data_IF_183446034613
#
_entry.id   IF_183446034613
#
_cell.length_a   1.000
_cell.length_b   1.000
_cell.length_c   1.000
_cell.angle_alpha   90.00
_cell.angle_beta   90.00
_cell.angle_gamma   90.00
#
_symmetry.space_group_name_H-M   'P 1'
#
loop_
_entity.id
_entity.type
_entity.pdbx_description
1 polymer ?
#
# COMPACT_ATOMS: atom_id res chain seq x y z
N UNK A 1 5.71 -71.06 12.05
CA UNK A 1 6.63 -71.59 11.61
C UNK A 1 7.26 -70.27 10.57
N UNK A 2 8.06 -70.07 11.41
CA UNK A 2 9.91 -69.11 10.73
C UNK A 2 9.18 -67.74 9.95
N UNK A 3 9.93 -66.93 10.74
CA UNK A 3 11.32 -66.15 10.64
C UNK A 3 11.24 -64.73 10.00
N UNK A 4 10.91 -63.00 10.31
CA UNK A 4 11.81 -62.63 10.78
C UNK A 4 13.14 -62.25 9.64
N UNK A 5 13.34 -61.27 8.86
CA UNK A 5 14.31 -60.40 9.21
C UNK A 5 14.06 -58.50 8.96
N UNK A 6 15.01 -58.01 9.91
CA UNK A 6 15.00 -56.76 9.57
C UNK A 6 16.75 -57.29 9.51
N UNK A 7 17.80 -56.11 9.02
CA UNK A 7 17.22 -54.35 8.82
C UNK A 7 17.67 -53.72 7.85
N UNK A 8 17.94 -52.45 7.80
CA UNK A 8 18.67 -51.17 6.92
C UNK A 8 18.60 -49.77 7.23
N UNK A 9 19.72 -49.55 7.94
CA UNK A 9 19.98 -48.32 8.40
C UNK A 9 20.18 -47.52 7.32
N UNK A 10 20.14 -46.24 7.18
CA UNK A 10 20.54 -45.33 6.07
C UNK A 10 20.25 -44.00 6.75
N UNK A 11 20.74 -43.29 7.35
CA UNK A 11 21.73 -41.93 7.58
C UNK A 11 20.74 -40.99 7.65
N UNK A 12 20.95 -40.21 8.85
CA UNK A 12 20.61 -38.85 8.64
C UNK A 12 21.42 -37.35 7.94
N UNK A 13 20.90 -36.92 7.09
CA UNK A 13 21.59 -35.70 6.25
C UNK A 13 21.27 -34.20 6.92
N UNK A 14 21.97 -33.51 7.35
CA UNK A 14 22.04 -32.73 8.30
C UNK A 14 21.43 -31.29 7.73
N UNK A 15 20.06 -30.84 8.30
CA UNK A 15 19.83 -29.72 7.23
C UNK A 15 20.79 -28.15 8.00
N UNK A 16 21.33 -27.45 7.60
CA UNK A 16 22.08 -26.24 7.94
C UNK A 16 21.05 -25.04 8.10
N UNK A 17 20.40 -24.94 9.12
CA UNK A 17 19.40 -23.81 9.26
C UNK A 17 20.50 -22.21 8.75
N UNK A 18 20.48 -21.88 7.66
CA UNK A 18 20.56 -20.48 7.26
C UNK A 18 19.89 -19.39 8.16
N UNK A 19 19.82 -18.95 9.06
CA UNK A 19 19.68 -18.00 9.72
C UNK A 19 19.92 -16.90 8.95
N UNK A 20 18.22 -16.08 8.13
CA UNK A 20 18.69 -15.26 7.62
C UNK A 20 18.78 -13.53 8.88
N UNK A 21 19.23 -12.70 8.18
CA UNK A 21 19.25 -11.54 9.51
C UNK A 21 18.39 -10.63 9.54
N UNK A 22 18.21 -10.63 10.63
CA UNK A 22 16.78 -9.89 11.65
C UNK A 22 16.40 -8.42 11.31
N UNK A 23 15.87 -7.76 11.14
CA UNK A 23 15.37 -6.72 10.54
C UNK A 23 16.75 -5.52 12.01
N UNK A 24 18.19 -5.11 11.29
CA UNK A 24 19.17 -3.93 11.59
C UNK A 24 17.96 -2.62 11.22
N UNK A 25 17.90 -1.95 12.40
CA UNK A 25 17.53 -0.62 12.22
C UNK A 25 19.40 -0.02 12.04
N UNK A 26 18.88 0.47 10.10
CA UNK A 26 20.62 0.83 9.69
C UNK A 26 19.91 1.90 8.94
N UNK A 27 20.73 3.03 9.22
CA UNK A 27 20.75 4.04 8.04
C UNK A 27 19.37 4.27 7.23
N UNK A 28 18.97 5.58 7.43
CA UNK A 28 17.83 6.25 6.21
C UNK A 28 18.38 5.47 4.74
N UNK A 29 17.56 5.10 3.84
CA UNK A 29 18.12 4.87 2.55
C UNK A 29 18.13 6.29 2.00
N UNK A 30 19.39 6.39 1.37
CA UNK A 30 19.83 7.24 0.40
C UNK A 30 18.73 7.62 -0.76
N UNK A 31 18.07 9.43 -0.49
CA UNK A 31 17.68 10.17 -1.31
C UNK A 31 17.57 9.05 -2.71
N UNK A 32 16.60 9.71 -2.95
CA UNK A 32 16.09 8.91 -4.81
C UNK A 32 16.84 10.28 -5.68
N UNK A 33 17.83 9.84 -6.60
CA UNK A 33 18.22 10.85 -7.18
C UNK A 33 17.24 11.48 -8.23
N UNK A 34 18.08 13.07 -8.42
CA UNK A 34 17.19 13.62 -9.20
C UNK A 34 16.89 13.24 -10.66
N UNK A 35 15.59 13.20 -11.05
CA UNK A 35 14.91 13.03 -12.14
C UNK A 35 15.80 13.59 -12.91
N UNK A 36 16.44 12.32 -13.88
CA UNK A 36 17.26 13.23 -15.17
C UNK A 36 16.06 13.64 -16.24
N UNK A 37 15.91 15.29 -16.41
CA UNK A 37 14.77 15.86 -17.26
C UNK A 37 15.66 15.75 -18.41
N UNK A 38 14.50 15.15 -19.50
CA UNK A 38 15.27 14.95 -20.79
C UNK A 38 15.48 16.32 -21.82
N UNK A 39 16.65 16.48 -21.65
CA UNK A 39 17.43 17.35 -22.29
C UNK A 39 16.62 18.09 -23.58
N UNK A 40 15.93 19.60 -23.04
CA UNK A 40 16.03 20.20 -24.57
C UNK A 40 16.69 21.22 -24.43
N UNK A 41 17.83 21.40 -24.83
CA UNK A 41 18.67 22.73 -25.20
C UNK A 41 18.25 23.72 -24.77
N UNK A 42 18.60 25.15 -23.97
CA UNK A 42 18.83 26.31 -23.65
C UNK A 42 19.66 26.94 -22.83
N UNK A 43 21.33 27.18 -23.04
CA UNK A 43 22.07 28.36 -22.58
C UNK A 43 21.30 29.26 -21.42
N UNK A 44 21.43 29.42 -20.26
CA UNK A 44 21.82 30.47 -19.99
C UNK A 44 21.94 30.57 -18.53
N UNK A 45 23.00 31.29 -18.54
CA UNK A 45 23.87 31.88 -17.18
C UNK A 45 23.00 32.14 -16.16
N UNK A 46 23.23 31.75 -15.09
CA UNK A 46 22.85 32.43 -13.62
C UNK A 46 23.72 32.25 -12.74
N UNK A 47 23.84 33.49 -12.08
CA UNK A 47 25.18 33.33 -11.11
C UNK A 47 24.52 32.85 -9.53
N UNK A 48 25.54 32.10 -8.86
CA UNK A 48 25.11 31.55 -7.81
C UNK A 48 25.07 33.39 -6.69
N UNK A 49 23.89 33.15 -5.73
CA UNK A 49 23.53 33.96 -4.47
C UNK A 49 24.49 33.23 -3.83
N UNK A 50 25.28 34.44 -3.23
CA UNK A 50 26.44 34.55 -2.12
C UNK A 50 25.08 33.66 -0.95
N UNK A 51 26.17 33.60 0.69
CA UNK A 51 25.78 33.36 1.44
C UNK A 51 24.98 34.48 2.57
N UNK A 52 23.79 34.28 3.53
CA UNK A 52 23.55 35.68 4.09
C UNK A 52 24.10 36.00 5.19
N UNK A 53 24.55 37.41 5.31
CA UNK A 53 25.34 37.55 6.33
C UNK A 53 25.09 37.55 8.00
N UNK A 54 25.94 37.30 8.74
CA UNK A 54 25.91 37.04 10.44
C UNK A 54 25.73 38.01 10.80
N UNK A 55 24.61 38.24 11.61
CA UNK A 55 24.34 38.84 12.91
C UNK A 55 25.15 39.14 13.60
N UNK A 56 25.77 40.14 13.65
CA UNK A 56 26.93 40.61 14.46
C UNK A 56 26.01 41.02 16.25
N UNK A 57 26.47 40.37 17.39
CA UNK A 57 26.40 41.19 18.46
C UNK A 57 27.01 42.41 19.24
N UNK A 58 26.31 43.73 19.36
CA UNK A 58 27.01 44.94 19.73
C UNK A 58 25.95 45.68 19.90
N UNK A 59 25.84 45.65 21.23
CA UNK A 59 25.17 47.44 21.80
C UNK A 59 24.14 46.91 23.13
N UNK A 60 24.73 46.35 24.20
CA UNK A 60 24.35 46.50 25.58
C UNK A 60 24.75 47.57 26.13
N UNK A 61 24.42 48.86 26.14
CA UNK A 61 24.91 49.89 27.83
C UNK A 61 24.16 49.47 28.62
N UNK A 62 24.41 50.07 29.75
CA UNK A 62 23.86 49.72 31.25
C UNK A 62 23.05 51.10 31.62
N UNK A 63 22.11 50.82 31.83
CA UNK A 63 21.37 52.13 32.84
C UNK A 63 20.37 51.37 34.32
N UNK A 64 21.69 51.90 34.82
CA UNK A 64 21.11 51.77 36.24
C UNK A 64 19.71 52.10 36.72
N UNK A 65 19.25 52.18 37.85
CA UNK A 65 18.05 52.50 38.80
C UNK A 65 16.57 52.50 38.53
N UNK A 66 15.74 52.13 38.87
CA UNK A 66 14.51 52.78 39.64
C UNK A 66 13.51 51.77 39.77
N UNK A 67 13.28 51.82 41.12
CA UNK A 67 12.41 50.96 41.84
C UNK A 67 10.85 50.93 41.49
N UNK A 68 10.16 49.68 41.02
CA UNK A 68 8.93 49.28 41.52
C UNK A 68 8.12 48.23 40.87
N UNK A 69 8.31 47.05 41.76
CA UNK A 69 6.97 45.95 41.81
C UNK A 69 7.32 44.87 40.61
N UNK A 70 6.99 43.54 40.35
CA UNK A 70 6.46 42.57 39.49
C UNK A 70 4.85 42.68 39.15
N UNK A 71 4.66 43.29 38.22
CA UNK A 71 3.29 42.71 37.86
C UNK A 71 3.51 41.59 36.89
N UNK A 72 3.48 40.21 37.21
CA UNK A 72 3.46 39.37 36.34
C UNK A 72 2.16 39.41 35.30
N UNK A 73 2.64 39.64 33.85
CA UNK A 73 1.72 39.88 33.32
C UNK A 73 1.08 38.13 33.21
N UNK A 74 -0.28 37.58 32.96
CA UNK A 74 -0.43 36.54 32.79
C UNK A 74 -0.59 35.78 31.19
N UNK A 75 0.43 34.84 30.90
CA UNK A 75 0.37 34.65 29.75
C UNK A 75 -0.80 33.76 28.95
N UNK A 76 -1.23 34.51 28.28
CA UNK A 76 -2.03 34.35 27.70
C UNK A 76 -1.74 32.88 27.26
N UNK A 77 -2.97 32.01 27.11
CA UNK A 77 -2.66 30.50 26.24
C UNK A 77 -2.79 30.53 25.24
N UNK A 78 -1.20 30.05 24.50
CA UNK A 78 -1.42 30.31 23.13
C UNK A 78 -2.79 29.42 22.08
N UNK A 79 -3.76 29.98 21.17
CA UNK A 79 -4.70 28.90 20.69
C UNK A 79 -4.17 27.74 20.53
N UNK A 80 -4.31 26.96 20.94
CA UNK A 80 -4.07 25.19 20.82
C UNK A 80 -4.55 25.70 19.66
N UNK A 81 -3.72 24.96 18.39
CA UNK A 81 -3.94 24.78 17.30
C UNK A 81 -5.00 23.14 17.48
N UNK A 82 -6.29 23.81 16.97
CA UNK A 82 -7.11 22.41 16.62
C UNK A 82 -6.80 22.34 15.27
N UNK A 83 -5.91 20.72 15.82
CA UNK A 83 -5.94 20.13 14.74
C UNK A 83 -7.88 19.92 14.06
N UNK A 84 -7.59 20.30 13.05
CA UNK A 84 -8.86 19.91 11.95
C UNK A 84 -8.55 18.52 11.81
N UNK A 85 -8.97 17.73 12.46
CA UNK A 85 -8.71 16.17 12.12
C UNK A 85 -9.48 15.52 10.48
N UNK A 86 -8.63 15.78 9.58
CA UNK A 86 -9.08 15.77 8.22
C UNK A 86 -9.33 14.13 8.30
N UNK A 87 -10.18 13.83 8.20
CA UNK A 87 -10.91 12.24 7.95
C UNK A 87 -9.96 11.87 6.74
N UNK A 88 -9.69 10.50 7.20
CA UNK A 88 -8.35 9.85 6.41
C UNK A 88 -8.66 8.29 5.98
N UNK A 89 -8.62 8.34 4.84
CA UNK A 89 -9.14 7.59 3.61
C UNK A 89 -9.09 5.97 3.42
N UNK A 90 -8.49 5.48 3.83
CA UNK A 90 -8.27 3.99 4.67
C UNK A 90 -9.04 4.72 6.05
N UNK A 91 -10.41 4.03 5.98
CA UNK A 91 -10.93 4.87 7.47
C UNK A 91 -10.13 4.72 8.49
N UNK A 92 -9.98 5.66 9.37
CA UNK A 92 -9.51 5.47 10.41
C UNK A 92 -7.77 4.82 10.23
N UNK A 93 -7.62 5.03 9.26
CA UNK A 93 -5.76 4.53 9.01
C UNK A 93 -5.19 5.39 9.19
N UNK A 94 -3.36 5.41 9.23
CA UNK A 94 -2.20 6.44 9.23
C UNK A 94 -1.53 6.65 7.82
N UNK A 95 -0.93 8.04 8.06
CA UNK A 95 -0.11 7.93 6.62
C UNK A 95 1.13 6.90 6.87
N UNK A 96 1.40 6.13 5.52
CA UNK A 96 2.34 4.93 5.47
C UNK A 96 3.81 5.85 5.76
N UNK A 97 5.02 5.38 6.38
CA UNK A 97 6.38 5.97 6.50
C UNK A 97 6.01 6.23 4.71
N UNK A 98 6.96 7.46 4.11
CA UNK A 98 7.72 7.36 2.86
C UNK A 98 7.74 6.13 2.11
N UNK A 99 7.63 5.96 0.99
CA UNK A 99 8.21 4.66 0.34
C UNK A 99 8.42 3.12 0.82
N UNK A 100 7.78 3.13 2.07
CA UNK A 100 7.58 1.89 3.24
C UNK A 100 6.67 0.48 2.23
N UNK A 101 5.72 1.26 1.23
CA UNK A 101 4.87 -0.16 0.31
C UNK A 101 5.32 -0.07 -0.69
N UNK A 102 7.25 -0.65 -1.26
CA UNK A 102 7.82 -0.37 -2.26
C UNK A 102 6.59 -0.85 -3.92
N UNK A 103 5.89 -1.50 -3.31
CA UNK A 103 5.18 -3.05 -4.41
C UNK A 103 4.00 -2.11 -4.59
N UNK A 104 3.49 -0.87 -4.11
CA UNK A 104 2.18 -0.25 -4.44
C UNK A 104 2.12 0.61 -5.61
N UNK A 105 1.14 0.17 -6.68
CA UNK A 105 0.85 0.85 -7.66
C UNK A 105 -0.26 1.57 -7.33
N UNK A 106 -0.49 2.80 -8.79
CA UNK A 106 -1.88 3.31 -8.69
C UNK A 106 -2.21 3.03 -10.35
N UNK A 107 -3.59 2.78 -10.64
CA UNK A 107 -3.91 2.98 -12.01
C UNK A 107 -4.44 3.72 -11.86
N UNK A 108 -4.37 4.42 -13.32
CA UNK A 108 -5.11 5.63 -13.99
C UNK A 108 -5.13 5.62 -15.29
N UNK A 109 -6.77 5.96 -15.17
CA UNK A 109 -7.46 6.02 -16.46
C UNK A 109 -7.43 7.90 -16.51
N UNK A 110 -6.42 8.23 -17.86
CA UNK A 110 -6.16 9.75 -17.80
C UNK A 110 -5.67 10.46 -17.04
N UNK A 111 -6.31 10.93 -16.18
CA UNK A 111 -6.19 12.15 -14.63
C UNK A 111 -6.47 11.27 -13.47
N UNK A 112 -7.60 10.77 -13.73
CA UNK A 112 -8.26 10.13 -12.70
C UNK A 112 -7.99 8.49 -12.00
N UNK A 113 -7.22 8.22 -10.75
CA UNK A 113 -7.08 7.62 -10.03
C UNK A 113 -8.30 6.55 -10.33
N UNK A 114 -8.27 5.22 -10.70
CA UNK A 114 -8.90 4.16 -10.52
C UNK A 114 -8.75 3.16 -9.53
N UNK A 115 -7.94 2.71 -9.39
CA UNK A 115 -7.75 1.61 -8.69
C UNK A 115 -6.00 1.47 -8.31
N UNK A 116 -6.35 1.24 -6.99
CA UNK A 116 -4.62 -0.05 -6.81
C UNK A 116 -4.14 -0.88 -7.20
N UNK A 117 -3.46 -1.53 -7.29
CA UNK A 117 -2.29 -2.79 -7.65
C UNK A 117 -0.97 -2.63 -7.13
N UNK A 118 -0.61 -4.25 -7.56
CA UNK A 118 0.66 -4.82 -6.63
C UNK A 118 1.42 -5.12 -7.45
N UNK A 119 2.65 -4.85 -7.32
CA UNK A 119 3.68 -4.97 -8.04
C UNK A 119 4.38 -6.55 -8.03
N UNK A 120 4.29 -7.44 -8.75
CA UNK A 120 4.82 -8.90 -8.58
C UNK A 120 5.73 -9.56 -8.79
N UNK A 121 6.29 -8.87 -10.43
CA UNK A 121 7.30 -9.30 -10.73
C UNK A 121 7.75 -7.67 -11.91
N UNK A 122 8.76 -7.18 -12.26
CA UNK A 122 9.41 -6.04 -12.98
C UNK A 122 8.73 -5.57 -14.48
N UNK A 123 7.44 -6.67 -14.62
CA UNK A 123 6.47 -6.04 -15.61
C UNK A 123 5.01 -6.66 -15.36
N UNK A 124 4.87 -7.26 -14.48
CA UNK A 124 3.56 -7.27 -13.98
C UNK A 124 2.99 -6.79 -12.85
N UNK A 125 1.70 -6.36 -12.66
CA UNK A 125 0.93 -6.34 -11.78
C UNK A 125 -0.01 -6.60 -10.97
N UNK A 126 -0.72 -7.08 -10.39
CA UNK A 126 -2.11 -7.90 -9.81
C UNK A 126 -2.87 -6.64 -9.50
N UNK A 127 -4.08 -6.91 -9.76
CA UNK A 127 -5.28 -6.01 -9.32
C UNK A 127 -6.64 -6.65 -9.09
N UNK A 128 -7.50 -6.11 -9.02
CA UNK A 128 -9.74 -6.61 -8.97
C UNK A 128 -9.57 -6.58 -10.73
N UNK A 129 -10.38 -7.48 -10.97
CA UNK A 129 -10.69 -7.57 -12.25
C UNK A 129 -11.52 -6.64 -12.62
N UNK A 130 -12.28 -6.08 -11.27
CA UNK A 130 -13.58 -5.13 -11.99
C UNK A 130 -12.94 -3.70 -12.16
N UNK A 131 -11.20 -3.69 -11.80
CA UNK A 131 -10.55 -2.54 -12.41
C UNK A 131 -10.55 -2.32 -13.63
N UNK A 132 -10.37 -3.82 -14.52
CA UNK A 132 -10.39 -3.73 -16.07
C UNK A 132 -10.51 -2.53 -16.72
N UNK A 133 -9.54 -2.17 -17.76
CA UNK A 133 -9.52 -0.76 -19.02
C UNK A 133 -9.09 -1.25 -19.69
N UNK A 134 -9.08 -0.73 -21.05
CA UNK A 134 -8.68 -1.12 -22.22
C UNK A 134 -7.15 -0.06 -22.28
N UNK A 135 -6.53 0.57 -21.26
CA UNK A 135 -5.28 1.31 -20.94
C UNK A 135 -5.18 1.99 -19.89
N UNK A 136 -3.64 2.03 -18.78
CA UNK A 136 -3.56 2.14 -17.96
C UNK A 136 -2.59 3.13 -17.60
N UNK A 137 -2.45 4.06 -17.09
CA UNK A 137 -1.30 5.40 -16.77
C UNK A 137 -0.63 4.52 -15.26
N UNK A 138 0.13 3.51 -15.47
CA UNK A 138 0.66 3.17 -13.50
C UNK A 138 1.93 4.22 -13.21
N UNK A 139 1.73 4.48 -11.39
CA UNK A 139 2.46 5.00 -10.68
C UNK A 139 2.84 4.44 -10.37
N UNK A 140 4.15 3.63 -9.85
CA UNK A 140 4.80 3.04 -9.06
C UNK A 140 5.74 4.04 -8.19
N UNK A 141 6.10 3.56 -6.80
CA UNK A 141 7.01 4.49 -5.93
C UNK A 141 6.62 5.52 -5.86
N UNK A 142 5.20 5.94 -5.91
CA UNK A 142 4.93 7.17 -5.28
C UNK A 142 4.43 6.86 -3.91
N UNK A 143 4.79 8.01 -3.05
CA UNK A 143 4.39 8.13 -1.75
C UNK A 143 2.77 8.86 -2.18
N UNK A 144 3.17 10.33 -2.03
CA UNK A 144 2.24 11.33 -2.85
C UNK A 144 1.76 11.20 -4.45
N UNK A 145 0.61 11.53 -4.32
CA UNK A 145 -0.13 11.36 -6.01
C UNK A 145 0.26 12.45 -6.59
N UNK A 146 -0.20 13.80 -5.92
CA UNK A 146 0.44 15.54 -6.54
C UNK A 146 1.69 15.97 -6.49
N UNK A 147 2.02 15.23 -5.49
CA UNK A 147 4.21 16.04 -5.16
C UNK A 147 4.58 14.60 -5.19
N UNK A 148 6.37 14.67 -6.58
CA UNK A 148 6.47 14.24 -6.71
C UNK A 148 8.36 14.58 -6.02
N UNK A 149 9.11 13.30 -5.82
CA UNK A 149 9.92 13.34 -5.14
C UNK A 149 11.31 12.55 -5.67
N UNK A 150 11.24 12.44 -6.79
CA UNK A 150 12.24 11.62 -7.48
C UNK A 150 12.28 10.36 -7.45
N UNK A 151 11.50 9.73 -7.20
CA UNK A 151 11.43 7.88 -6.81
C UNK A 151 10.74 7.31 -7.21
N UNK A 152 9.63 8.12 -8.13
CA UNK A 152 8.63 7.41 -8.79
C UNK A 152 9.15 7.09 -10.09
N UNK A 153 8.34 5.90 -10.74
CA UNK A 153 8.67 5.87 -12.15
C UNK A 153 7.08 5.45 -12.88
N UNK A 154 6.32 6.04 -13.75
CA UNK A 154 5.57 5.99 -14.69
C UNK A 154 5.70 5.23 -15.58
N UNK A 155 4.66 4.76 -15.75
CA UNK A 155 4.77 2.66 -16.98
C UNK A 155 3.18 3.16 -17.16
N UNK A 156 3.16 2.67 -18.97
CA UNK A 156 1.70 2.28 -19.75
C UNK A 156 1.43 1.05 -19.78
N UNK A 157 -0.15 0.85 -19.93
CA UNK A 157 -0.03 -0.63 -19.69
C UNK A 157 -1.31 -1.17 -20.71
N UNK A 158 -1.68 -1.30 -21.41
CA UNK A 158 -2.27 -1.89 -22.70
C UNK A 158 -3.21 -3.35 -22.43
N UNK A 159 -2.31 -4.49 -21.97
CA UNK A 159 -2.59 -5.52 -22.02
C UNK A 159 -3.24 -6.07 -20.42
N UNK A 160 -4.33 -6.59 -20.17
CA UNK A 160 -4.73 -7.00 -18.91
C UNK A 160 -5.54 -8.47 -19.20
N UNK A 161 -5.53 -9.27 -18.33
CA UNK A 161 -5.67 -10.52 -18.06
C UNK A 161 -6.56 -10.85 -16.53
N UNK A 162 -7.79 -10.81 -17.10
CA UNK A 162 -8.67 -11.05 -16.08
C UNK A 162 -9.03 -12.36 -15.57
N UNK A 163 -9.30 -12.74 -14.73
CA UNK A 163 -9.62 -14.62 -14.21
C UNK A 163 -10.78 -14.76 -15.07
N UNK A 164 -10.60 -15.99 -16.19
CA UNK A 164 -11.65 -16.47 -16.98
C UNK A 164 -12.91 -16.47 -16.36
N UNK A 165 -12.86 -16.89 -15.25
CA UNK A 165 -14.36 -16.99 -14.15
C UNK A 165 -14.78 -15.78 -13.59
N UNK A 166 -14.17 -14.59 -13.88
CA UNK A 166 -14.70 -13.65 -13.82
C UNK A 166 -16.16 -12.94 -14.53
N UNK A 167 -17.14 -12.66 -13.85
CA UNK A 167 -17.96 -12.41 -14.18
C UNK A 167 -18.94 -11.25 -13.60
N UNK A 168 -18.46 -9.81 -14.06
CA UNK A 168 -18.83 -8.65 -13.35
C UNK A 168 -20.51 -8.40 -13.86
N UNK A 169 -21.18 -9.19 -15.14
CA UNK A 169 -22.44 -9.24 -15.76
C UNK A 169 -24.20 -9.60 -14.69
N UNK A 170 -23.34 -10.48 -13.53
CA UNK A 170 -23.99 -10.77 -12.83
C UNK A 170 -25.22 -9.47 -12.07
N UNK A 171 -26.71 -10.02 -11.58
CA UNK A 171 -27.26 -9.02 -11.44
C UNK A 171 -26.91 -9.22 -9.71
N UNK A 172 -26.47 -9.61 -9.15
CA UNK A 172 -26.46 -9.98 -7.44
C UNK A 172 -24.45 -9.55 -7.53
N UNK A 173 -23.61 -8.75 -8.02
CA UNK A 173 -22.90 -8.46 -8.01
C UNK A 173 -21.49 -9.51 -7.41
N UNK A 174 -21.58 -10.82 -7.84
CA UNK A 174 -20.89 -11.74 -8.03
C UNK A 174 -19.44 -11.39 -8.14
N UNK A 175 -18.50 -11.38 -7.16
CA UNK A 175 -17.50 -10.97 -7.01
C UNK A 175 -16.27 -11.93 -6.72
N UNK A 176 -17.23 -13.15 -7.04
CA UNK A 176 -16.21 -14.19 -7.20
C UNK A 176 -15.00 -14.20 -8.64
N UNK A 177 -13.86 -14.90 -8.31
CA UNK A 177 -12.59 -14.39 -9.18
C UNK A 177 -11.76 -12.68 -9.60
N UNK A 178 -12.54 -12.08 -8.73
CA UNK A 178 -12.59 -10.77 -8.47
C UNK A 178 -10.72 -10.09 -8.75
N UNK A 179 -9.91 -11.25 -9.73
CA UNK A 179 -8.34 -10.81 -9.72
C UNK A 179 -8.20 -10.85 -11.57
N UNK A 180 -6.65 -10.14 -11.32
CA UNK A 180 -6.40 -9.32 -12.67
C UNK A 180 -5.09 -9.42 -12.90
N UNK A 181 -4.30 -9.73 -13.92
CA UNK A 181 -2.96 -9.59 -14.28
C UNK A 181 -3.05 -8.68 -15.04
N UNK A 182 -2.19 -7.19 -15.15
CA UNK A 182 -1.55 -6.13 -15.69
C UNK A 182 -0.37 -6.11 -16.33
N UNK A 183 -0.04 -6.52 -17.67
CA UNK A 183 1.33 -6.28 -17.95
C UNK A 183 1.88 -5.15 -18.52
N UNK A 184 2.67 -4.36 -17.83
CA UNK A 184 3.37 -3.17 -18.62
C UNK A 184 4.40 -3.55 -19.35
N UNK A 185 3.97 -1.83 -20.39
CA UNK A 185 4.67 -1.75 -21.82
C UNK A 185 6.37 -1.96 -21.91
N UNK A 186 6.70 -1.46 -20.53
CA UNK A 186 7.97 -1.98 -20.34
C UNK A 186 7.83 -1.50 -18.68
N UNK A 187 9.35 -2.66 -18.23
CA UNK A 187 9.76 -3.09 -16.86
C UNK A 187 9.38 -1.78 -16.09
N UNK A 188 9.26 -1.99 -14.93
CA UNK A 188 9.84 -1.52 -13.78
C UNK A 188 11.09 -1.26 -13.82
N UNK A 189 12.09 -0.48 -13.20
CA UNK A 189 13.39 -0.04 -13.07
C UNK A 189 13.42 -0.71 -11.45
N UNK A 190 13.82 -1.81 -10.91
CA UNK A 190 13.65 -2.35 -9.20
C UNK A 190 14.80 -1.08 -8.31
N UNK A 191 13.81 -0.31 -7.28
CA UNK A 191 14.91 0.07 -6.94
C UNK A 191 14.33 0.08 -5.38
N UNK A 192 14.97 0.98 -4.11
CA UNK A 192 14.70 0.51 -2.96
C UNK A 192 12.63 1.26 -2.79
N UNK A 193 12.71 2.07 -3.39
CA UNK A 193 11.16 2.54 -3.75
C UNK A 193 10.44 1.73 -4.78
N UNK A 194 10.39 1.32 -5.57
CA UNK A 194 10.05 0.30 -6.32
C UNK A 194 10.55 -1.39 -6.29
N UNK A 195 9.93 -2.22 -5.74
CA UNK A 195 10.36 -3.41 -5.22
C UNK A 195 8.76 -4.27 -5.66
N UNK A 196 8.48 -5.61 -6.18
CA UNK A 196 7.41 -6.82 -6.11
C UNK A 196 7.56 -7.45 -4.60
N UNK A 197 6.91 -7.50 -4.48
CA UNK A 197 5.84 -8.01 -3.37
C UNK A 197 5.77 -9.83 -3.76
N UNK A 198 6.36 -10.93 -2.88
CA UNK A 198 6.12 -12.02 -3.24
C UNK A 198 4.69 -12.78 -2.90
N UNK A 199 4.45 -13.51 -3.98
CA UNK A 199 2.66 -13.81 -3.97
C UNK A 199 2.89 -15.56 -3.00
N UNK A 200 2.65 -15.52 -2.38
CA UNK A 200 2.20 -17.01 -1.58
C UNK A 200 1.35 -17.94 -1.33
N UNK A 201 1.71 -19.00 -2.13
CA UNK A 201 0.94 -20.25 -2.24
C UNK A 201 0.33 -20.74 -1.11
N UNK A 202 1.00 -20.83 0.37
CA UNK A 202 0.04 -20.33 1.54
C UNK A 202 -1.01 -19.80 1.82
N UNK A 203 -2.06 -19.95 2.45
CA UNK A 203 -3.03 -19.07 2.55
C UNK A 203 -2.82 -18.50 4.14
N UNK A 204 -3.24 -17.63 4.69
CA UNK A 204 -3.17 -16.77 5.77
C UNK A 204 -3.84 -17.26 6.59
N UNK A 205 -3.77 -17.98 7.95
CA UNK A 205 -4.84 -18.28 8.68
C UNK A 205 -5.66 -17.19 9.15
N UNK A 206 -7.00 -17.28 9.69
CA UNK A 206 -7.42 -16.50 10.83
C UNK A 206 -6.58 -16.24 11.88
N UNK A 207 -6.88 -14.32 12.47
CA UNK A 207 -6.00 -13.82 13.28
C UNK A 207 -4.99 -13.09 12.98
N UNK A 208 -4.44 -13.63 11.76
CA UNK A 208 -3.36 -12.78 11.28
C UNK A 208 -3.65 -11.07 11.03
N UNK A 209 -2.31 -10.88 11.95
CA UNK A 209 -2.38 -9.41 11.47
C UNK A 209 -1.55 -9.37 9.90
N UNK A 210 -2.46 -8.35 9.25
CA UNK A 210 -2.28 -7.82 7.85
C UNK A 210 -1.90 -6.03 7.70
N UNK A 211 -1.61 -5.32 6.77
CA UNK A 211 -1.48 -4.45 6.11
C UNK A 211 -2.38 -4.05 4.97
N UNK A 212 -3.22 -3.29 4.39
CA UNK A 212 -3.77 -2.91 3.71
C UNK A 212 -3.39 -1.51 3.05
N UNK A 213 -2.69 -1.13 1.87
CA UNK A 213 -2.45 0.21 1.75
C UNK A 213 -3.00 0.70 0.50
N UNK A 214 -3.60 2.32 0.31
CA UNK A 214 -3.78 3.01 -1.01
C UNK A 214 -4.22 4.57 -0.62
N UNK A 215 -4.13 4.92 -1.60
CA UNK A 215 -4.97 6.62 -1.85
C UNK A 215 -6.83 6.27 -2.30
N UNK A 216 -7.16 5.81 -1.51
CA UNK A 216 -8.78 5.76 -2.14
C UNK A 216 -9.43 6.90 -1.11
N UNK A 217 -10.62 7.30 -2.12
CA UNK A 217 -11.93 7.92 -1.57
C UNK A 217 -12.55 7.56 -1.11
N UNK A 218 -12.59 8.55 -0.20
CA UNK A 218 -14.12 8.42 1.35
C UNK A 218 -15.22 8.86 0.00
N UNK A 219 -16.52 8.35 0.60
CA UNK A 219 -17.57 8.38 -0.41
C UNK A 219 -18.31 9.78 0.29
N UNK A 220 -17.68 10.98 -0.22
CA UNK A 220 -18.25 11.93 0.41
C UNK A 220 -18.02 13.06 -1.14
N UNK A 221 -18.88 14.42 -1.23
CA UNK A 221 -19.27 14.68 -2.29
C UNK A 221 -18.17 15.30 -3.05
N UNK A 222 -16.95 15.63 -2.22
CA UNK A 222 -15.79 16.53 -2.34
C UNK A 222 -14.81 15.32 -2.59
N UNK A 223 -14.45 15.23 -3.77
CA UNK A 223 -13.09 14.23 -4.48
C UNK A 223 -12.33 15.09 -4.21
N UNK A 224 -11.91 14.92 -2.60
CA UNK A 224 -10.08 15.32 -2.59
C UNK A 224 -9.35 14.09 -2.88
N UNK A 225 -8.61 13.76 -3.40
CA UNK A 225 -7.51 12.82 -3.45
C UNK A 225 -6.68 13.03 -2.47
N UNK A 226 -6.14 11.53 -1.85
CA UNK A 226 -5.48 11.91 -0.52
C UNK A 226 -3.97 12.47 -0.97
N UNK A 227 -3.55 13.66 -0.28
CA UNK A 227 -2.10 13.80 -0.78
C UNK A 227 -0.93 12.63 -0.98
N UNK A 228 -1.07 11.98 0.04
CA UNK A 228 -0.08 11.01 0.35
C UNK A 228 -0.68 9.05 0.68
N UNK A 229 0.42 8.30 0.31
CA UNK A 229 -0.59 6.95 0.86
C UNK A 229 -0.75 6.33 2.25
N UNK A 230 -1.78 5.64 1.80
CA UNK A 230 -2.31 5.26 3.83
C UNK A 230 -2.27 4.08 3.95
N UNK A 231 -1.89 4.09 5.19
CA UNK A 231 -1.60 2.50 6.02
C UNK A 231 -3.12 2.25 6.93
N UNK A 232 -3.50 0.84 6.82
CA UNK A 232 -4.13 0.90 7.86
C UNK A 232 -3.78 -0.97 8.33
N UNK A 233 -4.24 -1.46 9.45
CA UNK A 233 -3.54 -2.55 10.43
C UNK A 233 -4.86 -3.01 10.35
N UNK A 234 -5.33 -4.81 9.73
CA UNK A 234 -6.36 -5.26 9.75
C UNK A 234 -5.92 -6.92 10.14
N UNK A 235 -6.87 -7.64 10.43
CA UNK A 235 -6.85 -8.72 11.17
C UNK A 235 -7.71 -9.80 10.48
N UNK A 236 -7.21 -11.25 10.18
CA UNK A 236 -8.03 -12.20 9.44
C UNK A 236 -8.99 -12.08 10.19
N UNK A 237 -9.67 -12.33 9.64
CA UNK A 237 -11.30 -13.20 10.68
C UNK A 237 -11.65 -14.50 9.99
N UNK A 238 -12.48 -15.35 10.78
CA UNK A 238 -12.90 -16.50 10.20
C UNK A 238 -13.66 -16.63 9.48
N UNK A 239 -13.66 -17.67 8.12
CA UNK A 239 -14.76 -17.72 7.20
C UNK A 239 -15.84 -17.44 7.59
N UNK A 240 -16.81 -18.35 8.36
CA UNK A 240 -17.94 -18.33 9.19
C UNK A 240 -18.59 -17.04 9.29
N UNK A 241 -17.50 -16.33 10.40
CA UNK A 241 -17.77 -14.58 10.63
C UNK A 241 -18.14 -13.61 9.15
N UNK A 242 -17.34 -14.19 8.22
CA UNK A 242 -17.80 -13.41 7.24
C UNK A 242 -18.85 -14.03 6.14
N UNK A 243 -19.25 -15.34 6.29
CA UNK A 243 -20.48 -15.48 5.77
C UNK A 243 -21.54 -14.96 6.66
N UNK A 244 -21.32 -15.19 8.21
CA UNK A 244 -22.39 -14.59 8.65
C UNK A 244 -22.90 -12.98 8.46
N UNK A 245 -21.48 -12.02 8.10
CA UNK A 245 -21.79 -10.83 7.28
C UNK A 245 -22.55 -10.61 6.45
N UNK A 246 -22.35 -11.52 5.59
CA UNK A 246 -22.46 -11.39 3.78
C UNK A 246 -23.27 -12.81 3.51
N UNK A 247 -24.49 -13.20 4.22
CA UNK A 247 -25.40 -14.44 3.86
C UNK A 247 -25.27 -14.94 2.16
N UNK A 248 -24.48 -16.08 2.06
CA UNK A 248 -24.92 -16.52 0.39
C UNK A 248 -23.93 -15.60 -0.40
N UNK A 249 -22.61 -14.67 0.02
CA UNK A 249 -22.11 -13.71 -1.00
C UNK A 249 -20.48 -14.47 -0.62
N UNK A 250 -20.04 -14.88 0.09
CA UNK A 250 -18.95 -15.31 0.45
C UNK A 250 -18.41 -16.75 0.21
N UNK A 251 -17.33 -16.94 -0.69
CA UNK A 251 -17.21 -18.22 -1.24
C UNK A 251 -15.84 -18.65 -0.93
N UNK A 252 -14.49 -19.51 -0.77
CA UNK A 252 -13.56 -20.13 -0.44
C UNK A 252 -12.77 -19.54 -1.36
N UNK A 253 -12.72 -18.35 -2.25
CA UNK A 253 -12.14 -17.69 -3.40
C UNK A 253 -11.87 -16.30 -2.86
N UNK A 254 -12.37 -16.12 -1.26
CA UNK A 254 -12.21 -14.99 -0.53
C UNK A 254 -11.78 -15.18 1.06
N UNK A 255 -11.18 -14.25 1.15
CA UNK A 255 -10.91 -13.44 2.43
C UNK A 255 -11.36 -12.35 3.35
N UNK A 256 -11.59 -12.33 4.27
CA UNK A 256 -11.96 -11.24 5.20
C UNK A 256 -11.21 -10.67 6.06
N UNK A 257 -10.63 -9.16 6.09
CA UNK A 257 -10.17 -9.02 7.37
C UNK A 257 -10.70 -7.68 7.87
N UNK A 258 -10.73 -7.23 8.86
CA UNK A 258 -11.39 -6.13 9.61
C UNK A 258 -10.63 -5.68 10.49
N UNK A 259 -10.87 -4.64 11.69
CA UNK A 259 -10.66 -4.22 12.85
C UNK A 259 -11.47 -4.33 14.11
N UNK A 260 -11.15 -5.24 14.66
CA UNK A 260 -12.77 -5.80 15.69
C UNK A 260 -12.91 -4.85 16.38
N UNK A 261 -12.25 -3.49 16.67
CA UNK A 261 -12.51 -2.38 17.46
C UNK A 261 -12.87 -1.11 17.31
N UNK A 262 -12.60 -1.09 15.71
CA UNK A 262 -12.31 0.81 15.71
C UNK A 262 -13.32 0.93 14.13
N UNK A 263 -13.80 -0.12 13.48
CA UNK A 263 -14.15 0.55 12.39
C UNK A 263 -13.09 0.63 11.32
N UNK A 264 -11.86 0.33 10.87
CA UNK A 264 -10.88 0.91 9.91
C UNK A 264 -11.48 -0.31 8.85
N UNK A 265 -11.45 0.06 7.54
CA UNK A 265 -11.65 -0.34 6.45
C UNK A 265 -10.84 -0.31 5.31
N UNK A 266 -10.83 -1.05 3.97
CA UNK A 266 -10.82 -0.21 2.95
C UNK A 266 -11.60 0.57 2.35
N UNK A 267 -11.74 1.56 1.18
CA UNK A 267 -13.03 2.25 0.79
C UNK A 267 -12.62 2.21 -0.78
N UNK A 268 -13.40 3.04 -1.13
CA UNK A 268 -13.62 3.05 -2.61
C UNK A 268 -12.20 3.89 -3.32
N UNK A 269 -11.78 2.70 -4.54
CA UNK A 269 -10.44 3.91 -4.42
C UNK A 269 -9.06 2.99 -4.47
N UNK A 270 -9.39 2.02 -3.15
CA UNK A 270 -8.78 1.18 -2.87
C UNK A 270 -8.81 -0.01 -3.60
N UNK A 271 -9.41 -0.12 -4.26
CA UNK A 271 -9.85 -1.54 -5.08
C UNK A 271 -9.03 -1.56 -5.56
N UNK A 272 -8.31 -3.11 -5.93
CA UNK A 272 -7.26 -4.10 -6.09
C UNK A 272 -5.77 -3.92 -5.71
N UNK A 273 -5.78 -2.45 -4.91
CA UNK A 273 -4.94 -3.27 -3.92
C UNK A 273 -4.28 -4.04 -2.90
N UNK A 274 -3.17 -4.02 -2.32
CA UNK A 274 -2.77 -5.17 -1.58
C UNK A 274 -3.07 -5.59 -0.08
N UNK A 275 -3.30 -6.86 0.15
CA UNK A 275 -3.73 -7.32 1.88
C UNK A 275 -2.60 -7.58 2.17
N UNK A 276 -0.96 -7.54 2.45
CA UNK A 276 -0.18 -7.84 3.03
C UNK A 276 0.09 -8.74 4.54
N UNK A 277 0.44 -9.61 4.41
CA UNK A 277 0.29 -10.34 6.15
C UNK A 277 1.87 -11.36 5.69
N UNK A 278 2.57 -10.74 6.79
CA UNK A 278 3.98 -11.68 7.15
C UNK A 278 5.14 -11.50 6.19
N UNK A 279 4.97 -10.36 5.37
CA UNK A 279 5.70 -9.89 4.09
C UNK A 279 5.60 -10.34 2.62
N UNK A 280 4.11 -11.21 2.65
CA UNK A 280 3.93 -11.76 1.50
C UNK A 280 2.27 -11.31 1.20
N UNK A 281 1.94 -11.09 -0.18
CA UNK A 281 0.53 -10.87 -0.97
C UNK A 281 -0.24 -11.94 -0.54
N UNK A 282 -1.24 -11.55 0.29
CA UNK A 282 -2.63 -12.40 0.98
C UNK A 282 -3.58 -12.30 0.54
N UNK A 283 -3.90 -11.26 -0.52
CA UNK A 283 -5.36 -10.48 -1.01
C UNK A 283 -5.59 -9.80 -1.61
N UNK A 284 -6.40 -9.43 -2.47
CA UNK A 284 -6.64 -8.03 -3.21
C UNK A 284 -7.71 -7.48 -2.55
N UNK A 285 -7.89 -6.26 -2.66
CA UNK A 285 -8.96 -5.87 -2.35
C UNK A 285 -10.27 -5.49 -2.44
N UNK A 286 -11.08 -6.22 -2.70
CA UNK A 286 -12.52 -6.38 -3.84
C UNK A 286 -13.50 -5.19 -3.49
N UNK A 287 -14.18 -6.22 -2.21
CA UNK A 287 -15.26 -4.99 -2.33
C UNK A 287 -15.72 -5.10 -0.88
N UNK A 288 -16.86 -4.60 -0.32
CA UNK A 288 -17.34 -4.10 1.23
C UNK A 288 -18.48 -3.48 1.06
N UNK A 289 -19.30 -3.03 2.44
CA UNK A 289 -20.09 -2.18 2.45
C UNK A 289 -19.78 -0.87 1.90
N UNK A 290 -21.19 -0.50 1.45
CA UNK A 290 -21.29 1.45 1.45
C UNK A 290 -22.05 1.25 1.98
N UNK A 291 -22.17 2.75 2.72
CA UNK A 291 -20.74 3.51 3.16
C UNK A 291 -19.60 2.31 3.71
N UNK A 292 -18.60 2.96 3.54
CA UNK A 292 -16.77 1.99 4.16
C UNK A 292 -17.30 2.05 5.66
N UNK A 293 -16.44 1.04 6.26
CA UNK A 293 -16.71 0.81 7.88
C UNK A 293 -17.55 0.64 8.50
N UNK A 294 -18.53 -0.06 7.89
CA UNK A 294 -19.81 -0.24 8.83
C UNK A 294 -20.10 -1.41 10.01
N UNK A 295 -20.15 -0.63 11.19
CA UNK A 295 -20.02 -1.91 12.22
C UNK A 295 -20.67 -3.14 11.61
N UNK A 296 -19.87 -4.28 12.04
CA UNK A 296 -20.05 -5.65 11.77
C UNK A 296 -19.63 -6.28 10.12
N UNK A 297 -19.59 -5.25 9.45
CA UNK A 297 -19.17 -5.45 8.20
C UNK A 297 -17.49 -5.75 7.71
N UNK A 298 -17.26 -6.84 7.69
CA UNK A 298 -15.60 -6.14 7.25
C UNK A 298 -15.67 -6.67 5.76
N UNK A 299 -13.76 -5.72 5.47
CA UNK A 299 -13.62 -6.04 4.18
C UNK A 299 -13.68 -7.27 3.08
N UNK A 300 -14.09 -7.08 2.50
CA UNK A 300 -13.65 -8.48 1.51
C UNK A 300 -12.97 -8.45 0.41
N UNK A 301 -11.77 -9.28 0.48
CA UNK A 301 -10.39 -9.39 -0.21
C UNK A 301 -10.26 -10.74 -1.20
N UNK A 302 -9.98 -10.80 -2.50
CA UNK A 302 -9.81 -11.94 -3.55
C UNK A 302 -8.41 -12.85 -2.50
N UNK A 303 -9.03 -14.07 -2.23
CA UNK A 303 -7.57 -14.70 -1.63
C UNK A 303 -6.67 -15.15 -2.55
N UNK A 304 -5.12 -14.62 -2.35
CA UNK A 304 -4.53 -14.59 -4.19
C UNK A 304 -3.72 -16.24 -3.62
N UNK A 305 -3.90 -16.67 -2.54
CA UNK A 305 -3.08 -18.23 -2.46
C UNK A 305 -3.87 -19.16 -3.25
N UNK A 306 -5.19 -18.87 -3.52
CA UNK A 306 -5.94 -19.98 -4.86
C UNK A 306 -5.49 -19.82 -6.08
N UNK A 307 -4.50 -18.81 -6.06
CA UNK A 307 -4.49 -18.16 -7.76
C UNK A 307 -3.00 -18.36 -8.19
N UNK A 308 -2.16 -18.78 -7.65
CA UNK A 308 -0.66 -18.74 -7.13
C UNK A 308 -0.61 -19.67 -8.61
N UNK A 309 -1.03 -20.65 -9.61
CA UNK A 309 -1.01 -21.61 -10.33
C UNK A 309 -1.36 -20.74 -11.66
N UNK A 310 -2.64 -20.26 -11.74
CA UNK A 310 -3.32 -19.08 -12.72
C UNK A 310 -1.86 -18.18 -12.97
N UNK A 311 -1.83 -17.46 -12.03
CA UNK A 311 -0.38 -16.28 -11.83
C UNK A 311 0.58 -16.76 -12.81
N UNK A 312 1.09 -17.79 -12.35
CA UNK A 312 2.29 -18.13 -12.76
C UNK A 312 2.25 -18.60 -14.56
N UNK A 313 1.07 -19.23 -14.91
CA UNK A 313 0.65 -19.76 -15.97
C UNK A 313 0.76 -18.32 -17.09
N UNK A 314 -0.20 -17.50 -16.12
CA UNK A 314 -0.86 -16.30 -17.46
C UNK A 314 0.84 -15.82 -17.19
N UNK A 315 1.38 -15.04 -16.73
CA UNK A 315 2.76 -14.70 -16.75
C UNK A 315 3.78 -15.16 -17.74
N UNK A 316 3.86 -17.00 -17.69
CA UNK A 316 4.93 -17.64 -18.50
C UNK A 316 3.96 -17.92 -19.99
N UNK A 317 2.76 -17.75 -20.00
CA UNK A 317 1.98 -17.79 -21.63
C UNK A 317 2.27 -16.43 -22.03
N UNK A 318 2.75 -15.30 -21.70
CA UNK A 318 2.46 -13.99 -21.95
C UNK A 318 3.63 -12.85 -21.81
#
# INVERSE_FOLDING_TARGET
>A
MHRADRPGDAMVAGGQHIQGPGPGWGVPPAPCPPGAKAGLGGQSSWARPGPPPACSPSWCLPLQDLLHQPHCCPLSPSPSARHVGGETRIIKGYECPPHSQPWQAALFQKTRLLCGATLIAPRWLLTAAHCRKPRYVVHLGAHSLGRQDGCEQTRTATKSFPHPDFNNSLPNKDHRNDIMLVKMVTPAHLTWAVRPLTVSPRCVPAGANCLISGWGTMSSPQLHLPHTLRCANVTIIKHRECEDAYPGNITDTMVCASVRKEGKDSCQGDSGGPLVCNGSLQGIISWGQDPCAVSKKPGVYTKVCKYVDWIQKTMENN
#
